data_IF_905721655961
#
_entry.id   IF_905721655961
#
_cell.length_a   1.000
_cell.length_b   1.000
_cell.length_c   1.000
_cell.angle_alpha   90.00
_cell.angle_beta   90.00
_cell.angle_gamma   90.00
#
_symmetry.space_group_name_H-M   'P 1'
#
loop_
_entity.id
_entity.type
_entity.pdbx_description
1 polymer ?
#
# COMPACT_ATOMS: atom_id res chain seq x y z
N UNK A 1 -15.51 0.50 -12.38
CA UNK A 1 -13.74 0.77 -13.06
C UNK A 1 -13.40 -0.50 -13.19
N UNK A 2 -13.15 -1.43 -13.03
CA UNK A 2 -12.31 -2.75 -12.67
C UNK A 2 -12.97 -3.62 -14.15
N UNK A 3 -13.90 -2.99 -14.70
CA UNK A 3 -14.89 -4.18 -15.94
C UNK A 3 -14.60 -3.32 -16.73
N UNK A 4 -14.69 -1.98 -16.90
CA UNK A 4 -14.84 -1.09 -17.65
C UNK A 4 -13.78 -0.70 -18.87
N UNK A 5 -12.75 -1.04 -18.75
CA UNK A 5 -11.58 -0.32 -19.50
C UNK A 5 -10.81 -1.48 -19.25
N UNK A 6 -10.85 -2.61 -20.72
CA UNK A 6 -10.09 -3.56 -20.43
C UNK A 6 -8.36 -3.04 -20.67
N UNK A 7 -8.21 -1.90 -21.66
CA UNK A 7 -6.92 -1.01 -21.83
C UNK A 7 -6.55 -0.26 -20.80
N UNK A 8 -7.31 0.34 -20.06
CA UNK A 8 -7.05 1.27 -18.49
C UNK A 8 -7.55 1.03 -17.62
N UNK A 9 -8.27 0.39 -17.11
CA UNK A 9 -8.77 -0.52 -15.99
C UNK A 9 -7.96 -1.06 -15.21
N UNK A 10 -7.98 -1.62 -13.90
CA UNK A 10 -7.44 -2.19 -12.86
C UNK A 10 -6.88 -3.46 -13.89
N UNK A 11 -7.49 -4.09 -14.33
CA UNK A 11 -7.45 -5.39 -15.16
C UNK A 11 -5.88 -5.89 -15.79
N UNK A 12 -5.77 -4.62 -16.34
CA UNK A 12 -4.53 -3.93 -17.41
C UNK A 12 -3.28 -3.77 -16.40
N UNK A 13 -3.10 -3.52 -15.40
CA UNK A 13 -2.35 -3.09 -14.20
C UNK A 13 -1.52 -4.71 -13.83
N UNK A 14 -2.36 -5.60 -13.74
CA UNK A 14 -1.52 -6.88 -13.19
C UNK A 14 -3.02 -8.47 -13.32
N UNK A 15 -2.56 -9.44 -12.98
CA UNK A 15 -3.47 -10.31 -12.84
C UNK A 15 -4.45 -10.54 -11.66
N UNK A 16 -5.26 -10.19 -11.48
CA UNK A 16 -6.19 -9.70 -10.63
C UNK A 16 -7.20 -10.78 -10.44
N UNK A 17 -7.74 -11.69 -9.31
CA UNK A 17 -7.99 -12.75 -8.75
C UNK A 17 -9.56 -12.10 -7.78
N UNK A 18 -10.26 -12.74 -7.54
CA UNK A 18 -11.08 -12.90 -6.04
C UNK A 18 -10.29 -13.56 -5.36
N UNK A 19 -10.08 -12.74 -4.10
CA UNK A 19 -9.17 -13.02 -2.79
C UNK A 19 -9.72 -13.31 -1.77
N UNK A 20 -9.37 -14.45 -0.45
CA UNK A 20 -10.42 -14.45 0.64
C UNK A 20 -8.86 -13.07 1.47
N UNK A 21 -9.81 -13.06 2.72
CA UNK A 21 -8.71 -12.39 3.82
C UNK A 21 -7.60 -13.11 4.15
N UNK A 22 -6.99 -13.28 4.35
CA UNK A 22 -5.38 -14.14 4.76
C UNK A 22 -4.68 -13.31 6.47
N UNK A 23 -4.82 -13.72 7.35
CA UNK A 23 -4.55 -13.14 8.37
C UNK A 23 -3.13 -13.04 8.08
N UNK A 24 -2.55 -12.12 9.33
CA UNK A 24 -1.43 -11.27 10.07
C UNK A 24 -0.17 -11.95 9.20
N UNK A 25 -0.28 -11.86 8.41
CA UNK A 25 1.60 -11.90 7.51
C UNK A 25 1.90 -10.57 7.92
N UNK A 26 3.11 -10.67 7.55
CA UNK A 26 3.76 -9.30 7.52
C UNK A 26 4.16 -8.76 6.24
N UNK A 27 4.15 -7.70 5.26
CA UNK A 27 3.91 -7.62 4.34
C UNK A 27 5.86 -7.04 4.18
N UNK A 28 6.23 -7.64 3.11
CA UNK A 28 7.95 -7.38 2.74
C UNK A 28 7.81 -6.24 2.15
N UNK A 29 8.79 -5.32 2.36
CA UNK A 29 8.93 -4.22 1.09
C UNK A 29 9.76 -3.67 0.21
N UNK A 30 9.44 -3.49 -1.26
CA UNK A 30 10.71 -3.50 -1.84
C UNK A 30 11.12 -2.38 -2.22
N UNK A 31 12.63 -2.79 -1.54
CA UNK A 31 13.12 -1.52 -1.54
C UNK A 31 14.40 -1.46 -2.77
N UNK A 32 14.18 -2.17 -3.81
CA UNK A 32 15.32 -1.94 -4.99
C UNK A 32 14.85 -1.03 -5.61
N UNK A 33 13.91 -0.08 -5.51
CA UNK A 33 13.69 1.18 -5.89
C UNK A 33 13.80 2.61 -5.14
N UNK A 34 13.68 4.10 -5.02
CA UNK A 34 14.39 4.86 -4.06
C UNK A 34 13.02 5.15 -3.69
N UNK A 35 12.13 5.43 -4.00
CA UNK A 35 10.97 5.55 -2.83
C UNK A 35 10.61 4.32 -2.03
N UNK A 36 10.72 3.17 -2.69
CA UNK A 36 10.56 1.76 -1.39
C UNK A 36 11.35 2.11 -0.63
N UNK A 37 12.19 2.11 -0.93
CA UNK A 37 13.76 2.30 0.36
C UNK A 37 13.04 3.53 1.33
N UNK A 38 12.74 4.50 0.32
CA UNK A 38 12.27 5.69 1.77
C UNK A 38 11.34 5.38 2.27
N UNK A 39 10.02 4.35 1.89
CA UNK A 39 8.92 4.09 2.54
C UNK A 39 9.28 2.63 3.56
N UNK A 40 10.26 2.02 3.55
CA UNK A 40 11.49 1.18 4.63
C UNK A 40 11.60 1.87 5.50
N UNK A 41 12.70 3.00 5.15
CA UNK A 41 13.36 3.97 6.06
C UNK A 41 12.13 4.96 6.87
N UNK A 42 11.08 4.98 6.25
CA UNK A 42 9.95 5.86 7.46
C UNK A 42 9.36 4.58 7.99
N UNK A 43 9.08 3.58 8.04
CA UNK A 43 8.18 2.36 8.37
C UNK A 43 9.43 2.14 9.39
N UNK A 44 10.35 1.97 9.25
CA UNK A 44 11.71 1.48 10.29
C UNK A 44 11.77 2.54 11.44
N UNK A 45 11.52 3.81 11.18
CA UNK A 45 11.63 4.85 12.03
C UNK A 45 10.76 4.85 13.23
N UNK A 46 9.74 4.55 12.75
CA UNK A 46 8.34 4.62 13.31
C UNK A 46 7.89 3.36 14.12
N UNK A 47 8.42 1.62 13.17
CA UNK A 47 8.25 0.63 13.84
C UNK A 47 9.47 -0.05 14.03
N UNK A 48 10.28 0.30 14.84
CA UNK A 48 11.95 -0.59 14.77
C UNK A 48 11.58 -2.21 15.21
N UNK A 49 11.05 -2.78 15.26
CA UNK A 49 10.39 -4.17 15.81
C UNK A 49 10.41 -5.22 14.81
N UNK A 50 10.35 -4.55 13.16
CA UNK A 50 10.15 -5.49 12.25
C UNK A 50 10.71 -4.75 10.71
N UNK A 51 11.71 -4.15 10.71
CA UNK A 51 12.50 -4.04 9.83
C UNK A 51 12.22 -4.43 8.12
N UNK A 52 11.62 -3.43 7.54
CA UNK A 52 11.90 -3.83 6.10
C UNK A 52 10.67 -4.16 5.86
N UNK A 53 9.70 -4.38 7.09
CA UNK A 53 8.22 -5.10 7.13
C UNK A 53 7.27 -4.52 7.50
N UNK A 54 5.89 -4.52 7.03
CA UNK A 54 4.71 -3.99 7.71
C UNK A 54 3.67 -4.93 8.06
N UNK A 55 3.51 -4.98 9.12
CA UNK A 55 2.70 -5.70 9.73
C UNK A 55 1.41 -5.22 9.51
N UNK A 56 0.08 -6.11 9.23
CA UNK A 56 -1.34 -5.33 8.86
C UNK A 56 -1.67 -7.18 9.52
N UNK A 57 -3.00 -6.40 9.89
CA UNK A 57 -4.07 -7.23 10.79
C UNK A 57 -4.97 -8.39 9.97
N UNK A 58 -5.27 -7.67 8.57
CA UNK A 58 -5.54 -8.34 7.12
C UNK A 58 -5.16 -7.82 6.20
N UNK A 59 -4.73 -8.98 5.17
CA UNK A 59 -4.06 -8.50 3.80
C UNK A 59 -5.05 -9.39 3.49
N UNK A 60 -5.44 -8.99 1.88
CA UNK A 60 -6.32 -9.60 1.39
C UNK A 60 -5.15 -10.42 0.26
N UNK A 61 -5.65 -11.42 -0.81
CA UNK A 61 -5.03 -11.95 -1.81
C UNK A 61 -5.96 -12.17 -2.94
N UNK A 62 -5.67 -10.93 -3.82
CA UNK A 62 -6.56 -10.34 -4.66
C UNK A 62 -5.57 -10.04 -6.01
N UNK A 63 -4.47 -10.47 -5.90
CA UNK A 63 -3.42 -10.02 -6.47
C UNK A 63 -2.38 -11.41 -7.13
N UNK A 64 -2.45 -11.85 -8.16
CA UNK A 64 -1.41 -13.03 -8.32
C UNK A 64 -0.14 -11.96 -9.07
N UNK A 65 -0.12 -11.00 -10.18
CA UNK A 65 1.12 -10.17 -10.19
C UNK A 65 0.71 -8.67 -10.14
N UNK A 66 1.47 -7.61 -10.87
CA UNK A 66 1.71 -6.72 -11.59
C UNK A 66 2.31 -6.34 -12.01
N UNK A 67 1.94 -5.44 -13.11
CA UNK A 67 2.70 -5.71 -14.27
C UNK A 67 3.52 -4.63 -14.24
N UNK A 68 5.14 -4.55 -14.37
CA UNK A 68 6.28 -3.56 -14.66
C UNK A 68 6.19 -2.58 -15.01
N UNK A 69 5.93 -2.91 -16.47
CA UNK A 69 5.72 -1.78 -17.72
C UNK A 69 4.91 -0.87 -16.87
N UNK A 70 3.63 -0.82 -16.38
CA UNK A 70 2.34 -0.20 -15.84
C UNK A 70 2.39 0.57 -14.79
N UNK A 71 2.66 -0.22 -13.74
CA UNK A 71 2.72 -0.66 -12.44
C UNK A 71 4.24 -0.98 -11.69
N UNK A 72 3.91 -0.19 -10.26
CA UNK A 72 5.48 -0.14 -9.36
C UNK A 72 4.79 -0.82 -8.39
N UNK A 73 5.37 -2.07 -7.84
CA UNK A 73 4.80 -2.70 -7.31
C UNK A 73 5.90 -2.27 -5.53
N UNK A 74 5.34 -1.87 -4.64
CA UNK A 74 5.55 -1.76 -3.20
C UNK A 74 5.71 -2.69 -2.29
N UNK A 75 5.17 -3.79 -1.98
CA UNK A 75 5.34 -4.57 -0.88
C UNK A 75 4.59 -5.39 -1.66
N UNK A 76 5.16 -6.93 -0.64
CA UNK A 76 4.42 -8.55 -0.94
C UNK A 76 4.64 -9.00 0.01
N UNK A 77 3.76 -10.12 -0.08
CA UNK A 77 3.66 -11.22 1.33
C UNK A 77 3.66 -12.76 0.61
N UNK A 78 4.30 -13.88 1.42
CA UNK A 78 3.85 -14.96 1.06
C UNK A 78 2.25 -15.66 1.41
N UNK A 79 2.04 -16.76 1.10
CA UNK A 79 0.30 -17.30 1.25
C UNK A 79 0.52 -17.45 2.67
N UNK A 80 -1.14 -17.47 3.27
CA UNK A 80 -1.48 -17.68 4.70
C UNK A 80 -0.67 -19.26 5.21
N UNK A 81 -0.54 -19.45 6.48
CA UNK A 81 0.33 -20.46 7.24
C UNK A 81 0.07 -21.34 6.00
N UNK A 82 1.51 -22.02 6.39
CA UNK A 82 2.03 -23.33 5.65
C UNK A 82 2.00 -24.01 4.16
N UNK A 83 1.78 -22.85 3.21
CA UNK A 83 1.53 -23.14 1.96
C UNK A 83 2.66 -22.82 1.50
N UNK A 84 3.15 -23.60 0.12
CA UNK A 84 4.74 -23.17 0.01
C UNK A 84 4.24 -22.17 -1.13
N UNK A 85 4.70 -20.91 -1.57
CA UNK A 85 4.58 -19.99 -2.84
C UNK A 85 3.60 -19.99 -3.70
N UNK A 86 3.07 -19.37 -3.74
CA UNK A 86 3.72 -17.91 -4.65
C UNK A 86 4.04 -16.59 -3.16
N UNK A 87 4.90 -16.05 -3.23
CA UNK A 87 4.92 -14.25 -3.48
C UNK A 87 3.51 -13.52 -4.02
N UNK A 88 2.68 -12.92 -3.54
CA UNK A 88 1.76 -12.38 -3.92
C UNK A 88 1.90 -10.87 -3.92
N UNK A 89 1.91 -9.88 -4.58
CA UNK A 89 1.65 -8.78 -4.41
C UNK A 89 1.07 -8.29 -3.66
N UNK A 90 0.82 -6.87 -2.87
CA UNK A 90 -0.02 -6.46 -1.98
C UNK A 90 0.02 -4.83 -2.01
N UNK A 91 0.61 -4.35 -2.06
CA UNK A 91 0.75 -3.14 -2.41
C UNK A 91 1.35 -2.51 -3.84
N UNK A 92 0.48 -1.57 -4.91
CA UNK A 92 1.56 -1.24 -5.88
C UNK A 92 1.11 0.14 -6.04
N UNK A 93 1.37 1.12 -6.68
CA UNK A 93 1.21 2.16 -7.42
C UNK A 93 1.18 1.98 -9.02
N UNK A 94 0.26 3.43 -9.57
CA UNK A 94 0.11 3.58 -11.00
C UNK A 94 -0.10 5.05 -11.26
N UNK A 95 1.00 5.42 -12.51
CA UNK A 95 0.75 6.68 -13.05
C UNK A 95 -0.37 6.81 -13.45
N UNK A 96 -1.04 7.45 -14.08
CA UNK A 96 -2.17 7.93 -14.91
C UNK A 96 -2.15 9.13 -15.94
N UNK A 97 -2.55 9.40 -17.20
CA UNK A 97 -2.84 8.09 -17.57
C UNK A 97 -2.02 6.83 -18.26
N UNK A 98 -2.09 5.50 -18.03
CA UNK A 98 -1.15 4.66 -18.31
C UNK A 98 -0.83 4.74 -19.27
N UNK A 99 0.57 4.44 -19.91
CA UNK A 99 1.54 3.77 -21.24
C UNK A 99 1.55 5.39 -21.75
N UNK A 100 1.17 6.50 -21.54
CA UNK A 100 1.75 7.63 -21.49
C UNK A 100 3.01 8.22 -21.29
N UNK A 101 3.74 8.91 -21.85
CA UNK A 101 5.04 10.11 -21.14
C UNK A 101 4.74 10.45 -19.88
N UNK A 102 6.13 10.15 -19.16
CA UNK A 102 5.85 11.01 -17.67
C UNK A 102 5.20 12.12 -17.37
N UNK A 103 5.68 13.41 -18.15
CA UNK A 103 5.70 14.57 -18.70
C UNK A 103 4.18 14.44 -18.84
N UNK A 104 3.49 13.46 -19.26
CA UNK A 104 2.09 13.76 -19.72
C UNK A 104 1.13 12.78 -18.36
N UNK A 105 1.67 12.47 -17.91
CA UNK A 105 0.62 11.84 -16.81
C UNK A 105 0.65 12.76 -15.37
N UNK A 106 -0.44 12.78 -15.08
CA UNK A 106 -1.32 14.22 -14.41
C UNK A 106 -2.09 13.64 -13.02
N UNK A 107 -1.37 12.13 -12.32
CA UNK A 107 -2.37 11.47 -11.76
C UNK A 107 -1.73 9.93 -11.61
N UNK A 108 -1.77 9.97 -9.99
CA UNK A 108 -1.17 9.07 -9.23
C UNK A 108 -2.65 8.05 -8.69
N UNK A 109 -1.97 6.87 -8.63
CA UNK A 109 -3.34 5.97 -7.35
C UNK A 109 -2.47 5.22 -6.77
N UNK A 110 -2.93 4.28 -6.19
CA UNK A 110 -2.33 3.42 -5.13
C UNK A 110 -3.52 2.58 -5.02
N UNK A 111 -3.21 1.17 -4.61
CA UNK A 111 -4.05 0.07 -4.50
C UNK A 111 -3.36 -0.67 -3.11
N UNK A 112 -4.11 -0.98 -1.99
CA UNK A 112 -3.19 -1.64 -0.63
C UNK A 112 -4.51 -2.49 -0.73
N UNK A 113 -3.87 -3.60 -0.72
CA UNK A 113 -4.80 -5.48 -0.05
C UNK A 113 -4.12 -5.79 1.10
N UNK A 114 -4.83 -4.61 2.02
CA UNK A 114 -4.15 -4.44 2.86
C UNK A 114 -6.04 -3.98 4.16
N UNK A 115 -6.18 -4.51 4.82
CA UNK A 115 -7.00 -3.86 6.03
C UNK A 115 -6.13 -2.21 7.04
N UNK A 116 -6.09 -1.26 7.11
CA UNK A 116 -5.64 -0.46 8.03
C UNK A 116 -5.47 -0.64 8.97
N UNK A 117 -6.69 -0.28 9.54
CA UNK A 117 -7.23 -0.83 11.29
C UNK A 117 -8.73 -2.07 10.89
N UNK A 118 -8.62 -3.15 11.69
CA UNK A 118 -9.79 -3.70 11.88
C UNK A 118 -9.84 -4.89 12.79
N UNK A 119 -10.83 -4.80 13.72
CA UNK A 119 -11.19 -4.88 14.83
C UNK A 119 -11.69 -6.67 14.07
N UNK A 120 -11.23 -7.82 15.20
CA UNK A 120 -11.00 -9.34 15.04
C UNK A 120 -12.14 -9.43 13.89
N UNK A 121 -12.08 -10.38 12.75
CA UNK A 121 -13.21 -11.16 11.73
C UNK A 121 -14.11 -11.31 12.98
N UNK A 122 -15.43 -11.05 12.86
CA UNK A 122 -16.90 -11.48 13.19
C UNK A 122 -17.62 -10.40 14.08
N UNK A 123 -17.14 -9.75 14.96
CA UNK A 123 -17.54 -9.20 15.84
C UNK A 123 -16.88 -7.47 16.04
N UNK A 124 -18.12 -6.22 15.92
CA UNK A 124 -17.64 -5.10 15.92
C UNK A 124 -17.25 -4.76 17.28
N UNK A 125 -16.29 -4.71 17.69
CA UNK A 125 -16.01 -4.07 19.33
C UNK A 125 -16.13 -2.25 19.32
N UNK A 126 -17.33 -2.39 19.91
CA UNK A 126 -17.33 -0.16 19.86
C UNK A 126 -16.41 0.22 20.66
N UNK A 127 -15.69 -0.79 21.33
CA UNK A 127 -14.57 0.10 22.14
C UNK A 127 -13.16 0.34 21.51
N UNK A 128 -13.44 -0.43 20.10
CA UNK A 128 -12.02 -0.57 19.18
C UNK A 128 -12.03 0.29 18.19
N UNK A 129 -13.29 0.35 17.40
CA UNK A 129 -13.92 0.71 16.33
C UNK A 129 -13.98 2.53 16.61
N UNK A 130 -12.96 2.98 15.97
CA UNK A 130 -12.34 4.41 15.81
C UNK A 130 -13.68 6.03 15.33
N UNK A 131 -14.55 4.76 14.48
CA UNK A 131 -15.70 5.36 14.24
C UNK A 131 -16.37 5.82 15.36
N UNK A 132 -16.69 5.43 16.40
CA UNK A 132 -16.86 5.74 17.96
C UNK A 132 -16.39 6.67 18.53
N UNK A 133 -15.02 6.44 18.27
CA UNK A 133 -14.48 7.25 19.81
C UNK A 133 -14.30 8.54 18.93
N UNK A 134 -14.50 9.77 19.76
CA UNK A 134 -14.31 11.33 19.42
C UNK A 134 -12.88 11.54 18.91
N UNK A 135 -12.68 12.26 17.88
CA UNK A 135 -11.54 13.12 17.46
C UNK A 135 -11.47 14.13 18.60
N UNK A 136 -9.75 14.31 18.70
CA UNK A 136 -8.95 13.39 18.19
C UNK A 136 -8.33 12.31 19.45
N UNK A 137 -8.81 12.50 20.14
CA UNK A 137 -8.94 11.04 21.51
C UNK A 137 -8.64 9.96 21.09
N UNK A 138 -9.09 9.65 19.49
CA UNK A 138 -9.11 8.20 18.97
C UNK A 138 -8.71 7.72 18.31
N UNK A 139 -7.78 8.81 17.89
CA UNK A 139 -6.47 8.54 17.19
C UNK A 139 -5.26 7.29 17.94
N UNK A 140 -4.65 6.36 18.04
CA UNK A 140 -3.84 5.65 18.50
C UNK A 140 -2.37 6.14 18.24
N UNK A 141 -1.58 6.56 19.35
CA UNK A 141 -0.34 7.10 19.64
C UNK A 141 0.73 6.18 19.88
N UNK A 142 1.74 5.67 19.51
CA UNK A 142 1.72 5.54 18.14
C UNK A 142 0.79 5.10 16.93
N UNK A 143 1.47 5.38 15.27
CA UNK A 143 -0.06 4.93 14.99
C UNK A 143 1.14 3.34 14.41
N UNK A 144 -0.22 2.51 14.38
CA UNK A 144 0.14 1.25 14.05
C UNK A 144 0.92 1.15 12.46
N UNK A 145 1.63 0.24 12.34
CA UNK A 145 2.14 -0.32 10.96
C UNK A 145 1.72 -0.22 9.81
N UNK A 146 0.43 -0.42 9.81
CA UNK A 146 -0.63 -0.27 8.34
C UNK A 146 -0.88 1.24 8.24
N UNK A 147 -1.34 2.10 9.37
CA UNK A 147 -1.43 3.29 9.65
C UNK A 147 -0.13 4.17 8.76
N UNK A 148 0.74 3.73 9.57
CA UNK A 148 1.81 4.57 9.15
C UNK A 148 2.30 4.49 8.05
N UNK A 149 2.60 3.00 7.13
CA UNK A 149 2.26 3.02 5.29
C UNK A 149 1.03 3.71 4.84
N UNK A 150 0.19 3.66 5.37
CA UNK A 150 -1.16 4.48 4.44
C UNK A 150 -0.52 5.89 4.74
N UNK A 151 -0.08 6.60 5.95
CA UNK A 151 0.00 8.00 6.22
C UNK A 151 1.45 8.24 4.94
N UNK A 152 2.61 7.66 4.62
CA UNK A 152 3.62 7.80 3.76
C UNK A 152 2.66 7.79 2.09
N UNK A 153 1.57 6.97 2.01
CA UNK A 153 1.26 7.06 0.51
C UNK A 153 0.24 8.12 0.64
N UNK A 154 -0.41 8.87 2.01
CA UNK A 154 -1.22 9.76 1.99
C UNK A 154 -0.32 10.74 1.55
N UNK A 155 1.11 11.10 1.80
CA UNK A 155 1.83 12.04 1.59
C UNK A 155 2.29 11.90 0.04
N UNK A 156 2.58 10.73 -0.36
CA UNK A 156 3.16 10.18 -2.00
C UNK A 156 2.03 10.66 -2.78
N UNK A 157 1.01 10.99 -2.55
CA UNK A 157 -0.15 11.22 -3.58
C UNK A 157 -0.55 12.39 -3.21
N UNK A 158 -0.38 13.15 -2.61
CA UNK A 158 -0.46 14.29 -2.15
C UNK A 158 0.71 15.88 -3.23
N UNK A 159 1.82 14.66 -3.44
CA UNK A 159 3.27 15.48 -3.58
C UNK A 159 2.60 15.37 -5.23
N UNK A 160 3.80 16.14 -5.70
CA UNK A 160 3.41 16.72 -7.47
C UNK A 160 4.03 15.13 -7.90
N UNK A 161 3.34 14.37 -8.84
CA UNK A 161 3.93 13.30 -9.40
C UNK A 161 5.16 13.02 -9.91
N UNK A 162 5.71 12.12 -9.14
CA UNK A 162 7.36 12.15 -9.20
C UNK A 162 7.65 10.56 -9.72
N UNK A 163 8.49 10.17 -10.73
CA UNK A 163 8.64 8.71 -10.60
C UNK A 163 8.98 8.26 -9.76
N UNK A 164 8.72 6.74 -9.31
CA UNK A 164 9.07 5.96 -8.52
C UNK A 164 10.41 5.81 -7.93
N UNK A 165 11.32 5.70 -9.54
CA UNK A 165 12.65 5.15 -9.36
C UNK A 165 13.37 6.65 -9.14
N UNK A 166 12.70 7.76 -8.77
CA UNK A 166 13.49 9.00 -8.04
C UNK A 166 13.10 9.20 -6.57
N UNK A 167 14.22 9.41 -5.57
CA UNK A 167 14.01 9.98 -4.68
C UNK A 167 13.19 10.80 -4.26
N UNK A 168 12.50 11.18 -2.89
CA UNK A 168 11.37 11.92 -2.72
C UNK A 168 11.82 12.69 -2.78
N UNK A 169 11.07 14.28 -3.43
CA UNK A 169 11.41 15.65 -3.41
C UNK A 169 11.20 16.04 -1.99
N UNK A 170 12.32 17.12 -1.07
CA UNK A 170 11.75 17.65 -0.44
C UNK A 170 10.15 18.24 -0.45
N UNK A 171 9.52 18.98 -0.14
CA UNK A 171 8.48 19.90 -0.05
C UNK A 171 8.91 21.00 -0.25
N UNK A 172 8.22 22.20 -1.48
CA UNK A 172 9.09 23.56 -1.71
C UNK A 172 8.82 24.65 -0.81
N UNK A 173 9.83 24.80 -0.06
CA UNK A 173 9.96 26.22 0.67
C UNK A 173 8.49 27.26 0.32
N UNK A 174 7.97 27.14 0.97
CA UNK A 174 6.93 28.33 1.01
C UNK A 174 7.10 29.13 1.50
N UNK A 175 7.89 30.43 0.39
CA UNK A 175 8.84 31.96 1.57
C UNK A 175 7.45 32.73 1.14
#
# INVERSE_FOLDING_TARGET
WYKKSPDTGFASLGDIKGGAPIGGNPMELDTSFPKGKALSDFMDANNPGNPGKVQCDVVFDNLNSVDPGKAQQWASSGPYSGGATPVHPRVFTVNMPVGVPVDQQCGKGVHIDAHVNQPTFGTPDPTKDAVNASYPNSCPTPLKPAEGMFAFFFFDLASCIQKDNQPPAPPPVVK
#
